data_IF_040077388078
#
_entry.id   IF_040077388078
#
_cell.length_a   1.000
_cell.length_b   1.000
_cell.length_c   1.000
_cell.angle_alpha   90.00
_cell.angle_beta   90.00
_cell.angle_gamma   90.00
#
_symmetry.space_group_name_H-M   'P 1'
#
loop_
_entity.id
_entity.type
_entity.pdbx_description
1 polymer ?
#
# COMPACT_ATOMS: atom_id res chain seq x y z
N UNK A 1 -22.17 -7.02 3.97
CA UNK A 1 -20.91 -6.16 4.34
C UNK A 1 -19.46 -7.38 4.01
N UNK A 2 -19.17 -8.19 4.85
CA UNK A 2 -17.41 -8.49 4.96
C UNK A 2 -17.17 -9.29 3.18
N UNK A 3 -18.23 -10.17 2.53
CA UNK A 3 -17.94 -10.30 1.36
C UNK A 3 -17.86 -9.35 0.55
N UNK A 4 -18.44 -8.08 0.18
CA UNK A 4 -18.30 -7.50 -0.39
C UNK A 4 -17.39 -6.33 -0.08
N UNK A 5 -16.48 -6.31 1.72
CA UNK A 5 -15.44 -5.55 1.65
C UNK A 5 -13.71 -5.85 1.04
N UNK A 6 -14.23 -7.95 1.56
CA UNK A 6 -12.97 -8.73 1.18
C UNK A 6 -12.78 -8.71 -0.66
N UNK A 7 -13.94 -8.96 -1.58
CA UNK A 7 -14.00 -8.41 -2.96
C UNK A 7 -13.36 -7.06 -3.17
N UNK A 8 -13.58 -5.95 -2.73
CA UNK A 8 -12.95 -4.45 -3.10
C UNK A 8 -11.25 -4.55 -2.67
N UNK A 9 -11.09 -5.32 -1.65
CA UNK A 9 -9.75 -5.00 -1.73
C UNK A 9 -8.54 -5.84 -2.45
N UNK A 10 -9.60 -7.26 -3.02
CA UNK A 10 -9.44 -7.82 -3.88
C UNK A 10 -8.82 -7.21 -5.54
N UNK A 11 -10.13 -6.22 -5.60
CA UNK A 11 -10.42 -5.16 -6.70
C UNK A 11 -8.96 -4.63 -6.97
N UNK A 12 -8.40 -3.52 -5.71
CA UNK A 12 -7.55 -2.95 -5.16
C UNK A 12 -6.11 -3.34 -5.71
N UNK A 13 -6.41 -4.80 -5.24
CA UNK A 13 -5.26 -5.48 -5.72
C UNK A 13 -4.51 -5.03 -7.09
N UNK A 14 -5.67 -5.67 -7.96
CA UNK A 14 -5.56 -6.13 -9.47
C UNK A 14 -4.75 -5.55 -9.82
N UNK A 15 -4.80 -4.03 -9.70
CA UNK A 15 -4.07 -2.40 -10.15
C UNK A 15 -3.31 -2.61 -9.78
N UNK A 16 -2.39 -3.20 -8.77
CA UNK A 16 -0.78 -3.43 -8.28
C UNK A 16 -0.13 -4.21 -9.20
N UNK A 17 -0.97 -5.67 -9.48
CA UNK A 17 -0.41 -6.45 -10.35
C UNK A 17 0.02 -6.40 -12.08
N UNK A 18 -1.31 -5.45 -12.40
CA UNK A 18 -1.14 -4.87 -13.43
C UNK A 18 0.01 -4.13 -13.92
N UNK A 19 0.28 -3.25 -12.96
CA UNK A 19 1.10 -2.12 -12.47
C UNK A 19 2.51 -2.78 -12.78
N UNK A 20 2.94 -3.77 -12.23
CA UNK A 20 3.70 -4.19 -11.66
C UNK A 20 4.45 -5.54 -12.56
N UNK A 21 3.66 -6.32 -13.43
CA UNK A 21 3.36 -7.01 -14.66
C UNK A 21 3.96 -5.88 -15.90
N UNK A 22 3.21 -5.02 -16.73
CA UNK A 22 3.70 -3.82 -17.40
C UNK A 22 5.16 -4.00 -17.90
N UNK A 23 6.29 -3.12 -17.16
CA UNK A 23 7.56 -3.59 -17.46
C UNK A 23 7.82 -4.84 -18.24
N UNK A 24 7.46 -5.87 -17.28
CA UNK A 24 8.22 -7.15 -18.12
C UNK A 24 7.80 -7.74 -18.99
N UNK A 25 6.32 -7.28 -19.89
CA UNK A 25 5.75 -8.05 -20.59
C UNK A 25 6.10 -6.56 -22.12
N UNK A 26 5.93 -5.51 -21.81
CA UNK A 26 5.59 -4.18 -23.28
C UNK A 26 6.75 -3.63 -23.57
N UNK A 27 7.37 -2.86 -23.10
CA UNK A 27 8.91 -2.21 -23.20
C UNK A 27 9.53 -1.22 -21.82
N UNK A 28 10.47 -0.95 -21.69
CA UNK A 28 11.25 -0.12 -20.91
C UNK A 28 10.74 1.11 -20.82
N UNK A 29 10.41 2.04 -21.57
CA UNK A 29 9.83 3.40 -21.34
C UNK A 29 8.43 3.67 -21.07
N UNK A 30 7.58 2.06 -21.18
CA UNK A 30 5.95 2.10 -20.63
C UNK A 30 6.41 1.62 -18.91
N UNK A 31 7.42 0.78 -18.66
CA UNK A 31 7.75 0.20 -17.61
C UNK A 31 8.27 1.20 -16.26
N UNK A 32 8.74 2.07 -16.46
CA UNK A 32 9.13 3.03 -15.70
C UNK A 32 7.70 3.98 -15.03
N UNK A 33 7.11 4.19 -16.11
CA UNK A 33 5.85 5.39 -16.26
C UNK A 33 4.93 4.25 -15.21
N UNK A 34 4.82 2.99 -15.23
CA UNK A 34 4.09 1.95 -15.01
C UNK A 34 4.60 1.88 -13.17
N UNK A 35 5.58 1.52 -13.13
CA UNK A 35 6.57 1.78 -11.66
C UNK A 35 6.09 3.13 -10.89
N UNK A 36 6.01 4.05 -11.55
CA UNK A 36 5.81 5.19 -10.88
C UNK A 36 4.36 5.52 -11.13
N UNK A 37 3.56 5.15 -11.57
CA UNK A 37 1.84 5.10 -11.50
C UNK A 37 1.44 4.17 -10.40
N UNK A 38 2.46 2.86 -10.26
CA UNK A 38 2.05 1.63 -8.79
C UNK A 38 2.55 2.89 -7.70
N UNK A 39 4.06 3.52 -7.40
CA UNK A 39 3.92 3.94 -6.59
C UNK A 39 2.95 5.29 -5.94
N UNK A 40 2.14 6.00 -6.86
CA UNK A 40 1.71 7.19 -6.52
C UNK A 40 0.10 6.45 -6.28
N UNK A 41 -0.01 5.36 -6.71
CA UNK A 41 -1.27 4.90 -6.13
C UNK A 41 -1.00 4.04 -4.80
N UNK A 42 0.05 3.55 -4.76
CA UNK A 42 0.30 2.86 -3.41
C UNK A 42 0.32 4.15 -1.77
N UNK A 43 0.74 4.79 -2.36
CA UNK A 43 0.74 6.62 -1.65
C UNK A 43 -0.42 7.21 -1.28
N UNK A 44 -1.30 6.89 -2.56
CA UNK A 44 -2.71 7.45 -2.13
C UNK A 44 -3.33 6.49 -1.24
N UNK A 45 -3.57 5.03 -1.22
CA UNK A 45 -3.30 4.10 -0.51
C UNK A 45 -3.21 4.71 0.76
N UNK A 46 -1.32 4.48 0.88
CA UNK A 46 -1.22 4.75 1.96
C UNK A 46 -2.21 5.33 3.25
N UNK A 47 -2.24 6.49 2.27
CA UNK A 47 -2.86 8.04 2.96
C UNK A 47 -4.15 7.97 3.11
N UNK A 48 -5.04 7.15 2.25
CA UNK A 48 -6.55 6.42 2.72
C UNK A 48 -6.61 5.64 3.89
N UNK A 49 -6.05 4.91 3.62
CA UNK A 49 -5.52 4.00 4.76
C UNK A 49 -5.06 4.53 6.25
N UNK A 50 -4.15 5.43 6.54
CA UNK A 50 -4.47 6.84 7.71
C UNK A 50 -5.59 7.48 7.86
N UNK A 51 -6.34 8.04 7.24
CA UNK A 51 -7.36 8.41 7.01
C UNK A 51 -8.76 7.57 7.81
N UNK A 52 -8.72 6.36 7.53
CA UNK A 52 -9.38 4.89 8.34
C UNK A 52 -9.88 5.15 9.35
N UNK A 53 -8.16 5.36 10.40
CA UNK A 53 -7.88 5.22 11.67
C UNK A 53 -9.05 6.14 12.32
N UNK A 54 -9.37 7.61 12.07
CA UNK A 54 -10.59 8.19 11.92
C UNK A 54 -11.68 7.87 12.80
N UNK A 55 -12.35 6.93 11.68
CA UNK A 55 -13.62 6.11 11.84
C UNK A 55 -12.96 5.10 12.61
N UNK A 56 -12.28 4.44 13.56
CA UNK A 56 -12.27 3.31 14.69
C UNK A 56 -13.18 4.02 15.54
N UNK A 57 -13.61 2.80 16.54
CA UNK A 57 -14.23 2.99 17.53
C UNK A 57 -13.88 4.28 18.67
N UNK A 58 -15.10 5.40 18.54
CA UNK A 58 -14.09 6.29 19.43
C UNK A 58 -14.02 6.09 20.63
N UNK A 59 -14.63 4.95 21.86
CA UNK A 59 -14.21 4.38 22.91
C UNK A 59 -12.65 4.29 23.00
N UNK A 60 -12.27 4.07 21.88
CA UNK A 60 -10.68 3.66 22.31
C UNK A 60 -9.79 4.72 21.59
N UNK A 61 -10.26 6.00 20.55
CA UNK A 61 -9.43 7.14 20.05
C UNK A 61 -8.68 7.53 21.32
N UNK A 62 -7.02 7.57 21.26
CA UNK A 62 -5.96 8.47 22.10
C UNK A 62 -5.93 9.13 20.59
N UNK A 63 -5.91 10.75 21.36
CA UNK A 63 -4.97 11.52 20.67
C UNK A 63 -3.76 11.03 20.13
N UNK A 64 -3.02 10.33 20.46
CA UNK A 64 -1.48 9.81 20.11
C UNK A 64 -1.74 8.75 18.24
N UNK A 65 -3.12 8.26 18.31
CA UNK A 65 -3.79 6.96 17.42
C UNK A 65 -4.20 8.46 16.23
N UNK A 66 -4.23 9.58 16.58
CA UNK A 66 -4.77 11.01 15.43
C UNK A 66 -3.84 11.35 15.11
N UNK A 67 -2.82 11.48 15.57
CA UNK A 67 -1.07 11.70 15.46
C UNK A 67 -1.07 10.78 14.13
N UNK A 68 -0.51 9.50 14.72
CA UNK A 68 0.04 8.56 13.84
C UNK A 68 -0.75 8.82 12.34
N UNK A 69 -2.42 8.56 12.39
CA UNK A 69 -2.90 8.64 11.57
C UNK A 69 -3.19 9.77 10.33
N UNK A 70 -2.69 10.85 10.90
CA UNK A 70 -1.89 11.83 9.70
C UNK A 70 -0.72 12.11 9.52
N UNK A 71 0.43 11.28 9.86
CA UNK A 71 1.59 10.61 9.68
C UNK A 71 1.28 9.73 8.97
N UNK A 72 0.51 8.48 8.97
CA UNK A 72 0.26 7.91 7.63
C UNK A 72 0.15 8.83 6.74
N UNK A 73 -1.03 9.52 6.55
CA UNK A 73 -1.71 10.27 5.45
C UNK A 73 -0.15 11.35 4.54
N UNK A 74 0.36 12.23 5.53
CA UNK A 74 1.39 12.65 5.18
C UNK A 74 2.60 12.08 4.34
N UNK A 75 3.41 10.76 5.18
CA UNK A 75 4.20 10.03 4.44
C UNK A 75 3.50 9.17 2.50
N UNK A 76 1.91 9.13 2.85
CA UNK A 76 1.47 8.42 1.81
C UNK A 76 1.72 9.80 0.36
N UNK A 77 1.61 10.77 1.15
CA UNK A 77 1.89 12.10 -0.15
C UNK A 77 3.59 12.03 -0.40
N UNK A 78 4.42 11.73 0.82
CA UNK A 78 5.60 11.99 0.65
C UNK A 78 6.33 10.68 -0.28
N UNK A 79 5.89 9.44 -0.20
CA UNK A 79 5.77 8.72 -0.99
C UNK A 79 5.25 9.08 -2.64
N UNK A 80 4.06 9.53 -2.86
CA UNK A 80 3.66 9.82 -4.16
C UNK A 80 4.92 11.21 -4.57
N UNK A 81 4.88 11.95 -3.88
CA UNK A 81 6.26 12.88 -4.62
C UNK A 81 7.52 12.30 -4.84
N UNK A 82 8.04 11.49 -3.89
CA UNK A 82 9.10 11.13 -4.31
C UNK A 82 9.13 10.13 -5.35
N UNK A 83 8.08 9.21 -5.86
CA UNK A 83 7.98 8.72 -7.12
C UNK A 83 8.18 9.45 -8.11
N UNK A 84 8.04 10.28 -8.10
CA UNK A 84 8.85 11.97 -9.45
C UNK A 84 9.98 11.79 -9.30
N UNK A 85 10.88 11.88 -8.40
CA UNK A 85 12.05 11.92 -8.31
C UNK A 85 12.72 10.71 -8.58
N UNK A 86 12.72 9.96 -7.38
CA UNK A 86 13.49 8.55 -7.61
C UNK A 86 12.71 7.37 -7.12
N UNK A 87 12.30 6.38 -8.29
CA UNK A 87 11.50 4.95 -7.80
C UNK A 87 11.39 4.75 -6.83
N UNK A 88 12.96 4.33 -6.34
CA UNK A 88 13.52 2.69 -6.29
C UNK A 88 13.03 3.49 -4.48
N UNK A 89 13.28 4.58 -3.99
CA UNK A 89 12.99 5.08 -2.77
C UNK A 89 11.70 5.11 -2.44
N UNK A 90 10.94 5.85 -3.23
CA UNK A 90 9.55 5.87 -3.32
C UNK A 90 8.62 4.36 -3.02
N UNK A 91 8.95 3.22 -3.69
CA UNK A 91 8.86 1.69 -4.17
C UNK A 91 9.44 1.26 -2.53
N UNK A 92 10.44 1.20 -1.61
CA UNK A 92 10.93 1.00 -0.33
C UNK A 92 10.06 1.57 0.76
N UNK A 93 10.09 3.15 0.33
CA UNK A 93 9.09 3.81 1.30
C UNK A 93 7.47 3.40 1.49
N UNK A 94 7.53 2.86 0.44
CA UNK A 94 5.72 2.01 0.80
C UNK A 94 5.72 1.11 0.86
N UNK A 95 6.65 0.06 0.82
CA UNK A 95 6.74 -1.21 1.47
C UNK A 95 6.65 -1.14 3.36
N UNK A 96 7.43 -0.03 3.43
CA UNK A 96 7.68 -0.18 5.18
C UNK A 96 6.34 0.22 5.01
N UNK A 97 6.24 1.30 4.79
CA UNK A 97 4.71 1.88 5.40
C UNK A 97 3.47 0.87 5.54
N UNK A 98 2.94 0.67 4.17
CA UNK A 98 2.71 -0.64 4.00
C UNK A 98 2.50 -1.68 5.44
N UNK A 99 3.62 -2.30 5.67
CA UNK A 99 3.97 -3.35 6.28
C UNK A 99 3.51 -2.87 8.05
N UNK A 100 4.29 -1.51 8.39
CA UNK A 100 3.75 -0.57 9.51
C UNK A 100 2.83 -0.56 9.67
N UNK A 101 1.55 0.05 8.51
CA UNK A 101 0.32 -0.13 9.05
C UNK A 101 -0.30 -1.45 9.33
N UNK A 102 0.14 -2.11 8.60
CA UNK A 102 -0.80 -3.94 8.86
C UNK A 102 0.00 -3.92 10.11
N UNK A 103 1.07 -3.59 10.84
CA UNK A 103 1.61 -4.27 12.35
C UNK A 103 0.13 -2.97 13.15
N UNK A 104 0.46 -2.10 13.00
CA UNK A 104 -0.36 -1.07 13.82
C UNK A 104 -1.54 -1.42 13.65
N UNK A 105 -2.95 -1.80 12.69
CA UNK A 105 -3.70 -1.95 12.40
C UNK A 105 -4.13 -3.51 13.01
N UNK A 106 -3.41 -4.23 13.25
CA UNK A 106 -3.56 -5.32 13.59
C UNK A 106 -3.77 -5.24 15.58
N UNK A 107 -2.68 -4.47 16.05
CA UNK A 107 -2.40 -4.25 17.24
C UNK A 107 -3.85 -3.17 17.98
N UNK A 108 -4.18 -2.47 16.99
CA UNK A 108 -5.40 -1.37 17.42
C UNK A 108 -6.74 -1.74 16.81
N UNK A 109 -6.59 -2.20 15.90
CA UNK A 109 -8.53 -2.49 15.41
C UNK A 109 -9.39 -3.35 16.02
N UNK A 110 -10.13 -3.42 16.67
CA UNK A 110 -11.32 -4.02 17.12
C UNK A 110 -11.79 -4.76 15.77
N UNK A 111 -12.03 -4.41 15.37
CA UNK A 111 -12.52 -4.46 13.56
C UNK A 111 -11.74 -6.16 12.90
N UNK A 112 -10.18 -4.99 12.65
CA UNK A 112 -9.32 -6.52 12.46
C UNK A 112 -8.86 -8.16 13.34
N UNK A 113 -8.93 -7.84 14.79
CA UNK A 113 -9.10 -8.81 15.56
C UNK A 113 -10.45 -9.40 15.88
N UNK A 114 -12.18 -8.80 15.57
CA UNK A 114 -13.01 -9.54 15.64
C UNK A 114 -13.26 -10.31 14.16
N UNK A 115 -12.54 -10.19 12.87
CA UNK A 115 -13.07 -10.62 11.47
C UNK A 115 -11.89 -11.52 11.06
N UNK A 116 -11.34 -12.68 11.24
CA UNK A 116 -10.54 -13.74 10.94
C UNK A 116 -10.26 -13.44 9.21
N UNK A 117 -11.35 -13.25 8.72
CA UNK A 117 -11.37 -13.45 7.09
C UNK A 117 -10.78 -12.51 6.78
N UNK A 118 -11.26 -10.97 7.06
CA UNK A 118 -10.62 -10.05 6.61
C UNK A 118 -9.00 -9.70 7.20
N UNK A 119 -8.73 -9.95 8.37
CA UNK A 119 -7.59 -10.07 8.63
C UNK A 119 -6.70 -10.81 7.78
N UNK A 120 -7.07 -12.31 7.55
CA UNK A 120 -6.44 -13.08 6.73
C UNK A 120 -5.91 -11.93 4.98
N UNK A 121 -6.83 -11.74 4.32
CA UNK A 121 -7.05 -10.59 3.05
C UNK A 121 -6.38 -9.86 3.13
N UNK A 122 -6.26 -9.00 4.38
CA UNK A 122 -5.01 -7.82 4.80
C UNK A 122 -3.72 -8.34 4.81
N UNK A 123 -3.92 -9.18 5.41
CA UNK A 123 -2.06 -9.92 5.50
C UNK A 123 -1.50 -10.07 4.31
N UNK A 124 -2.44 -11.01 3.36
CA UNK A 124 -2.46 -11.54 2.24
C UNK A 124 -2.05 -10.42 1.35
N UNK A 125 -2.98 -9.62 0.88
CA UNK A 125 -2.98 -8.12 0.40
C UNK A 125 -1.56 -7.40 0.48
N UNK A 126 -0.93 -6.77 1.37
CA UNK A 126 -0.18 -6.54 1.90
C UNK A 126 1.22 -6.77 1.32
N UNK A 127 1.17 -8.56 1.38
CA UNK A 127 2.43 -9.21 0.91
C UNK A 127 2.59 -9.35 -0.23
N UNK A 128 1.46 -9.55 -1.13
CA UNK A 128 0.80 -9.30 -2.58
C UNK A 128 1.50 -7.92 -3.20
N UNK A 129 0.90 -6.95 -2.49
CA UNK A 129 1.58 -5.21 -3.28
C UNK A 129 3.25 -5.17 -2.72
N UNK A 130 3.71 -5.93 -1.63
CA UNK A 130 5.07 -6.01 -1.24
C UNK A 130 6.18 -6.82 -2.41
N UNK A 131 5.41 -7.65 -2.61
CA UNK A 131 5.96 -8.50 -3.96
C UNK A 131 5.67 -7.78 -5.04
N UNK A 132 4.92 -7.32 -5.54
CA UNK A 132 4.35 -5.92 -6.73
C UNK A 132 5.55 -4.90 -6.89
N UNK A 133 6.44 -4.63 -5.17
CA UNK A 133 6.80 -3.36 -5.23
C UNK A 133 8.28 -4.11 -5.61
N UNK A 134 8.46 -5.61 -4.60
CA UNK A 134 10.21 -5.92 -5.03
C UNK A 134 10.06 -6.15 -6.67
N UNK A 135 9.16 -6.72 -7.26
CA UNK A 135 9.31 -6.76 -8.98
C UNK A 135 9.26 -5.95 -9.62
N UNK A 136 9.16 -4.63 -9.09
CA UNK A 136 9.19 -3.52 -9.96
C UNK A 136 10.27 -3.21 -9.57
N UNK A 137 11.14 -3.28 -8.27
CA UNK A 137 12.83 -2.97 -8.14
C UNK A 137 13.52 -3.71 -8.86
N UNK A 138 13.59 -4.84 -8.96
CA UNK A 138 14.21 -6.05 -9.66
C UNK A 138 14.19 -5.74 -11.40
N UNK A 139 13.08 -5.22 -12.00
CA UNK A 139 13.59 -4.63 -12.96
C UNK A 139 14.03 -3.05 -13.39
N UNK A 140 13.80 -2.10 -12.15
CA UNK A 140 14.34 -1.08 -11.91
C UNK A 140 16.37 -1.15 -12.29
N UNK A 141 16.95 -2.46 -11.59
CA UNK A 141 18.10 -2.81 -11.52
C UNK A 141 18.08 -3.84 -12.13
N UNK A 142 17.78 -4.66 -13.51
CA UNK A 142 17.95 -5.08 -14.20
C UNK A 142 18.74 -4.65 -15.25
N UNK A 143 20.27 -5.15 -15.73
CA UNK A 143 20.85 -4.45 -16.51
C UNK A 143 20.18 -4.82 -18.11
N UNK A 144 19.72 -5.80 -18.05
CA UNK A 144 18.82 -6.49 -19.60
C UNK A 144 17.56 -5.38 -19.87
N UNK A 145 17.24 -4.57 -19.63
CA UNK A 145 16.31 -3.94 -19.86
C UNK A 145 16.51 -2.06 -19.89
#
# INVERSE_FOLDING_TARGET
MQETKVTLIYFGLSLFVLLALIPWVVNSSMGDKSIQTLAIYGGIIVAFLGGMIWGWDEANTSSKKLWIAIGFSILGLVISLIALVNLTISLILLIISLQAFLSFEKKHSVFFKANNKYAAARGLITNLVTICCITSLAFLYNPYT
#
